data_IF_494590631201
#
_entry.id   IF_494590631201
#
_cell.length_a   1.000
_cell.length_b   1.000
_cell.length_c   1.000
_cell.angle_alpha   90.00
_cell.angle_beta   90.00
_cell.angle_gamma   90.00
#
_symmetry.space_group_name_H-M   'P 1'
#
loop_
_entity.id
_entity.type
_entity.pdbx_description
1 polymer ?
#
# COMPACT_ATOMS: atom_id res chain seq x y z
N UNK A 1 -16.41 -23.51 4.43
CA UNK A 1 -16.37 -22.48 4.88
C UNK A 1 -16.54 -21.89 3.83
N UNK A 2 -17.26 -20.40 3.61
CA UNK A 2 -17.76 -19.42 2.02
C UNK A 2 -16.62 -19.64 1.20
N UNK A 3 -15.87 -19.90 0.55
CA UNK A 3 -14.74 -19.73 -0.48
C UNK A 3 -14.92 -17.99 -0.31
N UNK A 4 -13.50 -17.03 0.26
CA UNK A 4 -13.90 -15.88 0.12
C UNK A 4 -12.34 -15.08 -0.96
N UNK A 5 -12.09 -16.20 -1.74
CA UNK A 5 -11.13 -16.00 -3.17
C UNK A 5 -12.23 -14.48 -3.46
N UNK A 6 -13.62 -14.90 -3.61
CA UNK A 6 -13.89 -13.76 -5.16
C UNK A 6 -14.14 -12.51 -3.86
N UNK A 7 -14.15 -11.83 -2.97
CA UNK A 7 -14.37 -11.18 -1.74
C UNK A 7 -14.03 -9.45 -3.05
N UNK A 8 -12.67 -9.77 -2.93
CA UNK A 8 -12.24 -8.10 -3.73
C UNK A 8 -12.50 -7.83 -4.68
N UNK A 9 -12.28 -9.32 -5.60
CA UNK A 9 -12.91 -8.71 -7.30
C UNK A 9 -14.74 -7.90 -6.59
N UNK A 10 -15.30 -8.69 -6.01
CA UNK A 10 -16.95 -7.89 -6.02
C UNK A 10 -16.93 -6.83 -5.06
N UNK A 11 -15.84 -6.04 -4.61
CA UNK A 11 -16.05 -4.85 -3.82
C UNK A 11 -16.59 -3.78 -4.46
N UNK A 12 -17.39 -3.38 -3.71
CA UNK A 12 -17.92 -2.46 -5.09
C UNK A 12 -16.82 -1.01 -4.44
N UNK A 13 -16.42 -0.19 -6.04
CA UNK A 13 -15.62 0.63 -5.76
C UNK A 13 -15.95 1.96 -5.40
N UNK A 14 -15.52 3.30 -4.61
CA UNK A 14 -15.59 4.28 -4.29
C UNK A 14 -15.93 5.54 -5.35
N UNK A 15 -17.07 5.74 -5.44
CA UNK A 15 -17.14 6.51 -6.18
C UNK A 15 -17.07 8.12 -6.27
N UNK A 16 -17.51 8.65 -4.60
CA UNK A 16 -16.99 9.47 -4.15
C UNK A 16 -16.06 9.91 -3.39
N UNK A 17 -14.89 10.65 -3.75
CA UNK A 17 -13.58 11.11 -3.27
C UNK A 17 -13.75 11.29 -1.90
N UNK A 18 -14.95 12.27 -1.44
CA UNK A 18 -14.80 12.94 -0.32
C UNK A 18 -15.16 11.94 0.92
N UNK A 19 -15.93 10.51 0.61
CA UNK A 19 -16.15 9.44 1.10
C UNK A 19 -14.82 8.48 1.55
N UNK A 20 -13.72 8.74 1.06
CA UNK A 20 -12.72 7.69 0.74
C UNK A 20 -11.78 7.87 2.47
N UNK A 21 -11.98 8.96 3.16
CA UNK A 21 -11.66 9.16 4.82
C UNK A 21 -12.76 8.79 5.50
N UNK A 22 -13.85 8.16 4.99
CA UNK A 22 -14.88 7.81 6.04
C UNK A 22 -14.93 6.39 6.79
N UNK A 23 -14.54 6.09 7.51
CA UNK A 23 -14.10 4.94 8.04
C UNK A 23 -15.47 4.13 7.91
N UNK A 24 -16.78 4.74 8.30
CA UNK A 24 -18.12 3.90 8.00
C UNK A 24 -18.37 3.41 6.40
N UNK A 25 -17.05 3.84 5.57
CA UNK A 25 -17.15 3.53 4.23
C UNK A 25 -15.98 1.79 4.11
N UNK A 26 -15.34 1.69 5.17
CA UNK A 26 -14.09 0.73 4.85
C UNK A 26 -14.86 -0.97 5.10
N UNK A 27 -14.63 -1.62 4.85
CA UNK A 27 -15.49 -2.84 4.77
C UNK A 27 -14.60 -4.00 5.33
N UNK A 28 -15.14 -4.81 6.42
CA UNK A 28 -13.92 -5.84 7.77
C UNK A 28 -13.33 -6.97 6.24
N UNK A 29 -12.00 -7.01 6.52
CA UNK A 29 -11.81 -8.30 5.77
C UNK A 29 -11.98 -9.34 6.24
N UNK A 30 -12.11 -10.65 5.36
CA UNK A 30 -12.92 -11.64 5.50
C UNK A 30 -11.51 -12.34 6.50
N UNK A 31 -12.10 -13.21 7.27
CA UNK A 31 -11.53 -14.48 8.48
C UNK A 31 -10.24 -14.94 6.85
N UNK A 32 -9.41 -14.98 7.62
CA UNK A 32 -7.98 -16.02 7.53
C UNK A 32 -7.11 -15.10 5.98
N UNK A 33 -7.89 -13.83 6.14
CA UNK A 33 -7.17 -12.49 5.51
C UNK A 33 -6.05 -12.39 5.98
N UNK A 34 -4.68 -12.08 5.69
CA UNK A 34 -3.24 -11.74 5.73
C UNK A 34 -3.02 -10.03 5.21
N UNK A 35 -2.27 -9.35 5.97
CA UNK A 35 -2.17 -8.57 5.34
C UNK A 35 -0.31 -8.27 5.04
N UNK A 36 0.69 -8.59 4.07
CA UNK A 36 1.93 -8.35 3.88
C UNK A 36 2.33 -7.00 3.81
N UNK A 37 3.38 -7.01 4.45
CA UNK A 37 4.04 -5.32 4.73
C UNK A 37 5.78 -5.97 4.38
N UNK A 38 5.99 -5.48 3.15
CA UNK A 38 7.48 -5.20 3.34
C UNK A 38 8.29 -3.99 3.50
N UNK A 39 9.54 -4.12 4.31
CA UNK A 39 10.01 -3.13 4.14
C UNK A 39 11.63 -2.90 4.00
N UNK A 40 12.17 -1.89 3.25
CA UNK A 40 13.31 -1.83 2.48
C UNK A 40 14.41 -1.29 3.64
N UNK A 41 15.21 -2.29 3.76
CA UNK A 41 16.49 -1.95 4.87
C UNK A 41 17.13 -0.93 4.20
N UNK A 42 17.40 0.44 4.92
CA UNK A 42 18.20 1.76 4.91
C UNK A 42 17.54 2.17 3.37
N UNK A 43 16.55 2.33 3.34
CA UNK A 43 16.04 3.26 2.06
C UNK A 43 15.84 4.44 1.78
N UNK A 44 16.33 4.61 3.20
CA UNK A 44 16.61 6.79 3.83
C UNK A 44 17.81 7.05 3.19
N UNK A 45 18.37 6.11 3.47
CA UNK A 45 20.08 6.61 3.06
C UNK A 45 20.29 5.94 1.81
N UNK A 46 20.04 5.11 1.22
CA UNK A 46 19.96 5.18 0.01
C UNK A 46 19.21 5.63 -1.27
N UNK A 47 18.11 6.38 -0.86
CA UNK A 47 17.52 7.77 -1.09
C UNK A 47 18.31 9.12 -1.12
N UNK A 48 18.87 9.23 -0.05
CA UNK A 48 19.58 10.36 0.21
C UNK A 48 20.80 10.24 -0.83
N UNK A 49 21.52 9.17 -1.03
CA UNK A 49 22.75 9.15 -2.15
C UNK A 49 22.55 8.77 -3.41
N UNK A 50 20.79 9.07 -3.59
CA UNK A 50 20.25 9.36 -5.30
C UNK A 50 19.75 8.15 -5.67
N UNK A 51 20.06 6.95 -4.77
CA UNK A 51 19.64 5.56 -5.43
C UNK A 51 18.17 5.55 -5.22
N UNK A 52 17.04 6.36 -5.29
CA UNK A 52 15.61 6.34 -5.38
C UNK A 52 15.24 5.11 -6.26
N UNK A 53 15.46 5.57 -7.61
CA UNK A 53 15.12 4.28 -8.81
C UNK A 53 15.44 2.90 -8.17
N UNK A 54 16.30 2.84 -7.89
CA UNK A 54 17.04 1.57 -6.75
C UNK A 54 16.02 0.92 -6.03
N UNK A 55 15.67 1.79 -5.04
CA UNK A 55 14.89 1.59 -3.79
C UNK A 55 13.23 1.18 -4.68
N UNK A 56 12.83 1.99 -5.87
CA UNK A 56 11.74 1.85 -6.19
C UNK A 56 11.31 0.75 -6.90
N UNK A 57 12.77 0.52 -7.26
CA UNK A 57 12.49 -1.35 -8.22
C UNK A 57 12.83 -2.25 -7.18
N UNK A 58 13.71 -2.43 -6.56
CA UNK A 58 13.15 -3.50 -5.35
C UNK A 58 11.84 -3.63 -4.94
N UNK A 59 10.84 -2.37 -4.33
CA UNK A 59 9.87 -2.01 -4.02
C UNK A 59 8.72 -2.41 -4.83
N UNK A 60 8.50 -2.67 -6.19
CA UNK A 60 7.89 -2.73 -7.24
C UNK A 60 8.34 -4.45 -7.29
N UNK A 61 9.69 -4.72 -7.63
CA UNK A 61 10.01 -6.41 -7.77
C UNK A 61 9.09 -7.45 -6.41
N UNK A 62 9.36 -6.60 -4.91
CA UNK A 62 8.76 -7.55 -4.04
C UNK A 62 7.09 -7.70 -4.23
N UNK A 63 6.34 -6.56 -4.66
CA UNK A 63 4.61 -6.36 -5.03
C UNK A 63 4.69 -7.70 -6.64
N UNK A 64 5.40 -8.01 -7.18
CA UNK A 64 5.22 -8.85 -8.37
C UNK A 64 5.73 -9.50 -8.02
N UNK A 65 6.72 -10.51 -6.91
CA UNK A 65 7.15 -11.48 -6.53
C UNK A 65 5.70 -12.28 -5.97
N UNK A 66 5.21 -11.25 -4.85
CA UNK A 66 4.46 -11.58 -4.05
C UNK A 66 2.92 -12.04 -5.41
N UNK A 67 2.74 -11.20 -5.82
CA UNK A 67 1.83 -11.48 -7.03
C UNK A 67 1.77 -12.76 -8.17
N UNK A 68 2.41 -13.04 -8.48
CA UNK A 68 3.28 -14.32 -8.75
C UNK A 68 2.66 -15.45 -8.20
N UNK A 69 3.51 -15.31 -6.90
CA UNK A 69 3.20 -16.68 -5.83
C UNK A 69 1.70 -16.76 -5.21
N UNK A 70 0.83 -15.66 -5.94
CA UNK A 70 -0.37 -16.30 -5.29
C UNK A 70 -2.00 -16.05 -6.50
N UNK A 71 -0.97 -16.41 -7.96
CA UNK A 71 -1.71 -16.91 -9.15
C UNK A 71 -2.45 -18.16 -8.48
N UNK A 72 -3.66 -17.67 -9.30
CA UNK A 72 -4.62 -16.68 -10.20
C UNK A 72 -4.81 -16.13 -9.61
N UNK A 73 -4.52 -15.61 -8.22
CA UNK A 73 -5.53 -14.87 -7.22
C UNK A 73 -5.55 -13.68 -7.63
N UNK A 74 -6.69 -12.67 -8.13
CA UNK A 74 -6.38 -10.75 -7.59
C UNK A 74 -6.42 -10.58 -6.15
N UNK A 75 -5.21 -9.98 -5.70
CA UNK A 75 -4.92 -9.37 -4.72
C UNK A 75 -5.04 -7.75 -4.53
N UNK A 76 -5.56 -7.01 -3.47
CA UNK A 76 -4.87 -5.53 -3.55
C UNK A 76 -3.87 -5.35 -3.48
N UNK A 77 -2.69 -4.44 -3.95
CA UNK A 77 -1.63 -3.81 -3.48
C UNK A 77 -1.21 -2.40 -3.04
N UNK A 78 -0.68 -1.81 -2.44
CA UNK A 78 -0.68 -0.41 -2.30
C UNK A 78 1.53 -0.09 -2.61
N UNK A 79 1.67 0.48 -3.23
CA UNK A 79 3.09 1.38 -3.46
C UNK A 79 3.36 2.61 -3.04
N UNK A 80 4.54 2.74 -2.07
CA UNK A 80 4.18 4.40 -1.70
C UNK A 80 5.29 4.58 -0.38
N UNK A 81 6.21 5.60 -0.51
CA UNK A 81 6.81 6.04 0.80
C UNK A 81 6.39 7.07 1.35
N UNK A 82 6.59 7.09 3.21
CA UNK A 82 6.20 8.51 3.28
C UNK A 82 6.65 9.49 3.08
N UNK A 83 6.23 10.19 2.64
CA UNK A 83 6.94 11.74 2.17
C UNK A 83 5.93 12.77 3.26
N UNK A 84 5.81 12.42 4.18
CA UNK A 84 5.29 13.33 5.40
C UNK A 84 6.40 14.31 6.12
N UNK A 85 6.93 15.74 5.35
CA UNK A 85 7.73 16.64 5.39
C UNK A 85 6.98 17.68 5.81
N UNK A 86 6.10 17.89 6.89
CA UNK A 86 5.70 19.02 7.35
C UNK A 86 6.64 20.31 7.70
N UNK A 87 6.84 21.74 7.08
CA UNK A 87 7.36 22.54 7.61
C UNK A 87 6.39 24.03 8.15
N UNK A 88 6.87 23.72 9.25
CA UNK A 88 6.28 24.99 9.85
C UNK A 88 7.18 26.37 9.54
N UNK A 89 6.86 27.21 8.94
CA UNK A 89 7.26 28.68 8.80
C UNK A 89 7.75 28.83 10.59
N UNK A 90 9.01 29.57 10.84
CA UNK A 90 9.57 29.85 11.87
C UNK A 90 7.70 31.37 11.77
N UNK A 91 7.03 31.64 12.94
CA UNK A 91 6.57 32.60 13.13
C UNK A 91 7.44 33.57 13.73
N UNK A 92 8.01 34.37 13.08
CA UNK A 92 8.22 35.78 13.52
C UNK A 92 7.70 36.81 14.15
N UNK A 93 7.63 36.66 15.36
CA UNK A 93 7.11 37.64 16.26
C UNK A 93 7.75 39.05 16.32
#
# INVERSE_FOLDING_TARGET
MPDSSGFFAQMPGCAEFSRFSDSASCQRLPEGWCVVITDLCDSTGATREGRYKQVNAVGVASIVAMLNAVKPLQIPYAFGGSRARAWSAPSIG
#
